data_IF_732660880161
#
_entry.id   IF_732660880161
#
_cell.length_a   1.000
_cell.length_b   1.000
_cell.length_c   1.000
_cell.angle_alpha   90.00
_cell.angle_beta   90.00
_cell.angle_gamma   90.00
#
_symmetry.space_group_name_H-M   'P 1'
#
loop_
_entity.id
_entity.type
_entity.pdbx_description
1 polymer ?
#
# COMPACT_ATOMS: atom_id res chain seq x y z
N UNK A 1 18.57 -7.40 9.27
CA UNK A 1 17.48 -6.89 10.06
C UNK A 1 15.89 -6.91 9.90
N UNK A 2 15.18 -7.29 10.10
CA UNK A 2 13.25 -7.22 9.69
C UNK A 2 12.68 -6.32 9.70
N UNK A 3 12.19 -5.77 9.03
CA UNK A 3 11.27 -4.80 9.27
C UNK A 3 10.06 -5.43 8.73
N UNK A 4 9.17 -5.61 9.85
CA UNK A 4 8.01 -6.11 10.03
C UNK A 4 6.69 -4.86 9.05
N UNK A 5 7.18 -3.89 9.50
CA UNK A 5 6.44 -2.80 9.14
C UNK A 5 6.13 -2.64 7.32
N UNK A 6 7.51 -3.02 6.67
CA UNK A 6 7.46 -2.93 5.02
C UNK A 6 7.20 -3.70 4.26
N UNK A 7 6.01 -3.86 3.76
CA UNK A 7 5.06 -4.42 3.30
C UNK A 7 5.69 -4.41 1.61
N UNK A 8 5.28 -5.88 1.35
CA UNK A 8 5.17 -5.97 -0.67
C UNK A 8 4.08 -5.37 -1.15
N UNK A 9 4.24 -5.19 -2.14
CA UNK A 9 2.58 -5.17 -3.11
C UNK A 9 1.73 -6.36 -2.49
N UNK A 10 2.14 -7.42 -2.88
CA UNK A 10 0.91 -8.51 -2.27
C UNK A 10 1.08 -8.85 -0.76
N UNK A 11 2.04 -8.11 -0.02
CA UNK A 11 1.69 -8.30 1.58
C UNK A 11 0.34 -7.35 1.81
N UNK A 12 0.98 -5.94 0.99
CA UNK A 12 -0.09 -4.36 1.05
C UNK A 12 -1.54 -5.11 0.67
N UNK A 13 -1.59 -5.67 -0.21
CA UNK A 13 -2.70 -5.93 -0.71
C UNK A 13 -3.57 -7.01 0.42
N UNK A 14 -2.93 -7.92 1.19
CA UNK A 14 -3.72 -9.12 1.50
C UNK A 14 -4.07 -8.27 3.16
N UNK A 15 -3.19 -7.34 3.20
CA UNK A 15 -3.46 -6.27 4.56
C UNK A 15 -4.61 -5.90 4.42
N UNK A 16 -4.80 -5.18 3.37
CA UNK A 16 -5.87 -4.17 2.96
C UNK A 16 -7.07 -4.95 2.38
N UNK A 17 -6.95 -5.82 2.16
CA UNK A 17 -8.09 -7.25 1.67
C UNK A 17 -8.64 -6.79 -0.34
N UNK A 18 -6.78 -6.09 -0.64
CA UNK A 18 -7.44 -6.15 -2.04
C UNK A 18 -7.11 -6.91 -3.25
N UNK A 19 -6.59 -6.89 -4.28
CA UNK A 19 -5.72 -7.30 -5.29
C UNK A 19 -4.24 -6.56 -5.23
N UNK A 20 -3.33 -7.34 -5.46
CA UNK A 20 -2.38 -6.36 -6.15
C UNK A 20 -2.34 -6.27 -7.51
N UNK A 21 -2.79 -6.05 -8.10
CA UNK A 21 -3.37 -5.18 -9.23
C UNK A 21 -3.84 -4.09 -8.85
N UNK A 22 -4.74 -3.46 -7.70
CA UNK A 22 -5.55 -3.01 -7.48
C UNK A 22 -4.83 -1.50 -6.57
N UNK A 23 -3.72 -2.66 -6.04
CA UNK A 23 -2.55 -1.84 -5.19
C UNK A 23 -1.51 -0.96 -5.68
N UNK A 24 -1.32 -2.14 -6.51
CA UNK A 24 -0.06 -1.47 -7.67
C UNK A 24 -0.90 -0.09 -8.55
N UNK A 25 -1.74 -0.47 -9.11
CA UNK A 25 -2.56 0.78 -9.56
C UNK A 25 -2.77 2.06 -8.69
N UNK A 26 -2.94 2.01 -7.43
CA UNK A 26 -3.28 2.87 -6.15
C UNK A 26 -1.70 3.50 -5.98
N UNK A 27 -0.76 2.84 -5.56
CA UNK A 27 0.52 3.22 -6.10
C UNK A 27 1.49 4.10 -7.11
N UNK A 28 1.43 3.72 -8.12
CA UNK A 28 1.33 4.43 -9.54
C UNK A 28 0.58 5.51 -9.54
N UNK A 29 -0.45 5.46 -9.30
CA UNK A 29 -1.03 6.71 -9.11
C UNK A 29 -1.62 7.92 -8.27
N UNK A 30 -0.88 7.53 -6.78
CA UNK A 30 -0.50 8.02 -5.69
C UNK A 30 -1.84 8.62 -5.09
N UNK A 31 -2.85 7.04 -5.14
CA UNK A 31 -3.69 6.97 -4.35
C UNK A 31 -3.39 6.20 -3.13
N UNK A 32 -2.28 5.71 -2.66
CA UNK A 32 -2.15 5.01 -1.78
C UNK A 32 -0.84 5.12 -1.90
N UNK A 33 0.04 5.90 -0.28
CA UNK A 33 1.09 5.72 0.42
C UNK A 33 2.03 4.65 -0.20
N UNK A 34 3.20 4.99 -0.86
CA UNK A 34 4.30 3.99 -1.57
C UNK A 34 5.23 4.67 -1.55
N UNK A 35 6.10 3.90 -1.99
CA UNK A 35 7.50 3.90 -2.36
C UNK A 35 7.64 2.88 -3.41
N UNK A 36 8.41 3.37 -4.73
CA UNK A 36 9.17 2.53 -5.23
C UNK A 36 10.40 2.48 -5.23
N UNK A 37 10.96 0.93 -4.91
CA UNK A 37 12.02 0.44 -4.59
C UNK A 37 12.77 -0.74 -5.56
N UNK A 38 13.50 -0.30 -6.62
CA UNK A 38 13.89 -1.12 -7.51
C UNK A 38 13.11 -1.47 -8.44
N UNK A 39 12.61 -2.35 -8.84
CA UNK A 39 11.38 -2.91 -9.69
C UNK A 39 9.87 -3.31 -8.74
N UNK A 40 9.64 -2.71 -7.24
CA UNK A 40 8.65 -3.28 -7.17
C UNK A 40 8.23 -1.80 -6.07
N UNK A 41 7.76 -2.13 -5.25
CA UNK A 41 6.46 -1.16 -4.59
C UNK A 41 6.68 -1.69 -3.20
N UNK A 42 6.93 -0.68 -2.14
CA UNK A 42 6.89 -0.61 -0.53
C UNK A 42 6.30 -0.19 -0.18
N UNK A 43 5.35 -0.60 0.74
CA UNK A 43 4.31 -0.19 1.88
C UNK A 43 4.99 0.17 3.47
N UNK A 44 4.87 1.28 3.70
CA UNK A 44 5.00 1.31 5.19
C UNK A 44 3.63 1.12 6.39
N UNK A 45 3.23 -0.06 7.15
CA UNK A 45 2.24 -0.46 7.49
C UNK A 45 1.38 0.71 8.32
N UNK A 46 1.91 0.94 8.94
CA UNK A 46 1.43 2.26 9.51
C UNK A 46 0.55 3.69 8.45
N UNK A 47 1.27 3.92 7.49
CA UNK A 47 1.17 4.65 6.86
C UNK A 47 -0.65 4.05 5.58
N UNK A 48 -0.32 2.67 5.66
CA UNK A 48 -1.32 2.35 5.16
C UNK A 48 -2.92 2.28 6.30
N UNK A 49 -2.61 1.98 7.14
CA UNK A 49 -3.19 2.19 8.59
C UNK A 49 -4.21 3.30 9.01
N UNK A 50 -3.45 4.36 8.51
CA UNK A 50 -4.00 5.66 8.59
C UNK A 50 -4.65 6.47 7.26
N UNK A 51 -4.27 5.75 5.75
CA UNK A 51 -4.78 6.06 5.04
C UNK A 51 -6.13 5.32 4.77
N UNK A 52 -6.00 4.30 5.42
CA UNK A 52 -7.50 3.57 5.47
C UNK A 52 -8.30 4.07 6.45
N UNK A 53 -7.95 4.69 7.69
CA UNK A 53 -9.02 5.10 8.35
C UNK A 53 -9.54 6.35 7.90
N UNK A 54 -8.71 7.49 7.25
CA UNK A 54 -8.70 8.51 6.82
C UNK A 54 -9.72 8.44 5.76
N UNK A 55 -9.86 7.37 4.85
CA UNK A 55 -9.88 7.45 3.71
C UNK A 55 -11.61 8.04 3.17
N UNK A 56 -11.75 8.45 2.49
CA UNK A 56 -13.34 8.70 1.87
C UNK A 56 -13.53 8.10 0.47
N UNK A 57 -14.31 7.89 0.49
CA UNK A 57 -14.62 7.03 -1.17
C UNK A 57 -15.71 8.61 -1.85
N UNK A 58 -14.97 8.31 -3.17
CA UNK A 58 -15.38 9.79 -4.25
C UNK A 58 -17.31 9.38 -4.18
N UNK A 59 -17.71 10.72 -4.58
CA UNK A 59 -19.14 10.65 -3.89
C UNK A 59 -19.90 10.23 -5.93
#
# INVERSE_FOLDING_TARGET
MENDLVLTTEEAAEFLKLTPFTVRDYARRRILPARKVGKGWRFYKPDLVAWLRDYKAPI
#
